data_IF_927558822837
#
_entry.id   IF_927558822837
#
_cell.length_a   1.000
_cell.length_b   1.000
_cell.length_c   1.000
_cell.angle_alpha   90.00
_cell.angle_beta   90.00
_cell.angle_gamma   90.00
#
_symmetry.space_group_name_H-M   'P 1'
#
loop_
_entity.id
_entity.type
_entity.pdbx_description
1 polymer ?
#
# COMPACT_ATOMS: atom_id res chain seq x y z
N UNK A 1 20.96 -12.27 -21.92
CA UNK A 1 21.64 -11.99 -20.67
C UNK A 1 21.40 -13.30 -20.04
N UNK A 2 22.40 -14.21 -19.86
CA UNK A 2 21.74 -15.62 -19.25
C UNK A 2 21.42 -16.06 -17.90
N UNK A 3 20.18 -16.13 -17.44
CA UNK A 3 19.94 -15.83 -16.22
C UNK A 3 20.08 -17.78 -15.45
N UNK A 4 20.82 -17.52 -15.06
CA UNK A 4 21.08 -19.22 -14.20
C UNK A 4 19.44 -19.89 -13.39
N UNK A 5 19.82 -21.32 -13.83
CA UNK A 5 18.41 -21.81 -13.52
C UNK A 5 18.64 -21.91 -11.89
N UNK A 6 17.39 -21.29 -11.22
CA UNK A 6 17.23 -21.33 -9.79
C UNK A 6 16.61 -22.51 -9.19
N UNK A 7 17.16 -23.47 -8.44
CA UNK A 7 17.00 -24.83 -8.33
C UNK A 7 15.75 -24.56 -7.20
N UNK A 8 14.56 -25.31 -8.54
CA UNK A 8 13.17 -25.44 -7.48
C UNK A 8 13.17 -26.27 -6.43
N UNK A 9 12.73 -26.37 -5.18
CA UNK A 9 12.46 -27.60 -4.44
C UNK A 9 11.08 -28.09 -4.67
N UNK A 10 11.56 -29.08 -5.61
CA UNK A 10 10.04 -29.84 -5.95
C UNK A 10 8.99 -30.51 -5.18
N UNK A 11 8.15 -29.79 -4.46
CA UNK A 11 7.08 -30.10 -3.87
C UNK A 11 6.38 -30.78 -4.68
N UNK A 12 5.51 -31.95 -4.07
CA UNK A 12 5.09 -32.47 -5.36
C UNK A 12 3.29 -32.33 -4.81
N UNK A 13 3.19 -31.07 -4.85
CA UNK A 13 1.56 -30.45 -4.76
C UNK A 13 1.43 -29.69 -5.75
N UNK A 14 0.55 -29.69 -6.94
CA UNK A 14 0.18 -28.32 -7.97
C UNK A 14 0.09 -27.16 -6.80
N UNK A 15 1.10 -25.86 -6.78
CA UNK A 15 1.11 -24.86 -6.61
C UNK A 15 0.41 -23.87 -7.60
N UNK A 16 -0.40 -23.34 -6.92
CA UNK A 16 -1.50 -22.51 -7.38
C UNK A 16 -0.31 -21.22 -8.04
N UNK A 17 -0.51 -20.43 -8.87
CA UNK A 17 0.12 -19.76 -9.28
C UNK A 17 -0.40 -18.56 -8.97
N UNK A 18 -0.03 -17.35 -8.20
CA UNK A 18 -0.14 -16.31 -7.49
C UNK A 18 -0.17 -14.84 -8.96
N UNK A 19 -0.92 -14.74 -9.27
CA UNK A 19 -1.15 -13.50 -10.28
C UNK A 19 -0.78 -11.80 -9.21
N UNK A 20 -0.90 -12.08 -8.09
CA UNK A 20 -0.66 -10.68 -6.98
C UNK A 20 -0.27 -11.11 -5.62
N UNK A 21 0.55 -10.16 -5.40
CA UNK A 21 0.92 -10.67 -3.69
C UNK A 21 0.69 -9.25 -3.30
N UNK A 22 0.40 -9.13 -1.90
CA UNK A 22 1.05 -7.88 -0.78
C UNK A 22 2.68 -8.01 -0.35
N UNK A 23 3.29 -7.30 -0.87
CA UNK A 23 4.92 -7.17 -0.21
C UNK A 23 4.89 -5.69 0.45
N UNK A 24 5.31 -5.99 1.56
CA UNK A 24 5.90 -4.68 2.05
C UNK A 24 4.91 -3.34 1.85
N UNK A 25 3.71 -3.69 2.25
CA UNK A 25 3.09 -2.98 1.57
C UNK A 25 2.26 -2.23 0.36
N UNK A 26 3.25 -2.97 -0.67
CA UNK A 26 3.09 -2.74 -2.10
C UNK A 26 2.64 -4.26 -2.68
N UNK A 27 1.30 -3.90 -3.72
CA UNK A 27 0.72 -4.83 -4.30
C UNK A 27 1.82 -5.15 -5.56
N UNK A 28 2.70 -6.31 -5.61
CA UNK A 28 3.73 -6.82 -6.77
C UNK A 28 2.55 -7.71 -7.89
N UNK A 29 2.52 -7.21 -9.03
CA UNK A 29 2.00 -8.03 -9.68
C UNK A 29 2.42 -7.58 -11.44
N UNK A 30 2.22 -9.00 -12.27
CA UNK A 30 3.21 -9.15 -13.29
C UNK A 30 3.78 -8.08 -14.25
N UNK A 31 2.43 -6.97 -14.22
CA UNK A 31 2.51 -6.04 -14.98
C UNK A 31 3.35 -4.64 -14.70
N UNK A 32 3.43 -4.77 -13.21
CA UNK A 32 3.97 -3.95 -12.60
C UNK A 32 3.12 -2.50 -13.22
N UNK A 33 2.43 -2.52 -12.73
CA UNK A 33 1.04 -1.32 -13.13
C UNK A 33 1.42 -0.22 -12.13
N UNK A 34 2.36 1.02 -12.42
CA UNK A 34 2.19 2.11 -11.76
C UNK A 34 1.16 2.79 -11.78
N UNK A 35 0.05 3.20 -12.32
CA UNK A 35 -1.22 3.31 -11.79
C UNK A 35 -2.13 2.73 -11.35
N UNK A 36 -2.04 1.56 -10.60
CA UNK A 36 -2.70 0.87 -9.48
C UNK A 36 -1.70 1.27 -8.44
N UNK A 37 -0.43 1.05 -8.18
CA UNK A 37 -0.05 1.96 -7.25
C UNK A 37 -0.35 3.07 -6.79
N UNK A 38 -0.52 4.25 -7.58
CA UNK A 38 -0.81 5.76 -7.63
C UNK A 38 -2.56 6.09 -7.08
N UNK A 39 -2.95 4.72 -7.40
CA UNK A 39 -4.33 4.62 -7.25
C UNK A 39 -4.34 4.47 -5.79
N UNK A 40 -4.17 3.01 -5.24
CA UNK A 40 -4.07 3.02 -3.71
C UNK A 40 -3.29 3.88 -2.80
N UNK A 41 -2.76 4.69 -3.08
CA UNK A 41 -1.93 5.50 -2.36
C UNK A 41 -2.39 6.68 -1.95
N UNK A 42 -3.63 6.99 -3.33
CA UNK A 42 -4.33 8.06 -3.03
C UNK A 42 -5.66 7.52 -2.59
N UNK A 43 -6.33 6.39 -2.18
CA UNK A 43 -7.47 5.74 -1.45
C UNK A 43 -6.74 5.80 0.07
N UNK A 44 -5.10 5.34 0.01
CA UNK A 44 -5.11 5.42 1.28
C UNK A 44 -5.23 6.97 2.26
N UNK A 45 -4.27 7.77 1.68
CA UNK A 45 -4.49 9.36 2.12
C UNK A 45 -6.07 9.35 1.95
N UNK A 46 -6.70 9.31 1.33
CA UNK A 46 -8.44 9.78 1.23
C UNK A 46 -9.01 9.26 2.54
N UNK A 47 -8.54 7.92 2.84
CA UNK A 47 -9.53 7.09 4.20
C UNK A 47 -8.67 7.75 5.23
N UNK A 48 -7.39 8.36 5.36
CA UNK A 48 -6.55 8.91 6.40
C UNK A 48 -7.43 9.84 6.98
N UNK A 49 -7.15 10.55 5.94
CA UNK A 49 -8.21 12.19 5.88
C UNK A 49 -9.32 11.95 6.39
N UNK A 50 -9.90 11.54 5.68
CA UNK A 50 -11.22 11.16 6.36
C UNK A 50 -11.72 11.05 7.71
N UNK A 51 -10.86 9.81 8.33
CA UNK A 51 -10.60 9.80 9.52
C UNK A 51 -9.96 11.25 11.00
N UNK A 52 -9.06 12.06 9.93
CA UNK A 52 -8.70 12.54 10.80
C UNK A 52 -9.59 14.08 10.15
N UNK A 53 -10.77 14.16 9.38
CA UNK A 53 -11.65 15.63 9.47
C UNK A 53 -11.87 16.47 10.83
N UNK A 54 -12.23 15.44 11.45
CA UNK A 54 -12.80 15.82 13.30
C UNK A 54 -11.52 16.68 13.66
N UNK A 55 -10.05 16.73 13.20
CA UNK A 55 -9.03 17.62 13.97
C UNK A 55 -8.45 17.99 12.84
N UNK A 56 -8.98 18.16 11.70
CA UNK A 56 -8.44 19.48 10.73
C UNK A 56 -9.09 19.90 9.75
N UNK A 57 -10.72 19.73 10.32
CA UNK A 57 -11.97 20.69 9.36
C UNK A 57 -12.83 20.85 10.63
N UNK A 58 -12.61 20.89 11.77
CA UNK A 58 -13.05 21.35 12.85
C UNK A 58 -12.99 22.80 13.18
N UNK A 59 -13.70 23.90 13.60
CA UNK A 59 -13.51 24.84 14.32
C UNK A 59 -12.90 24.83 15.90
N UNK A 60 -13.58 23.68 16.38
CA UNK A 60 -13.47 23.98 18.14
C UNK A 60 -12.92 23.46 18.06
N UNK A 61 -11.73 23.23 17.54
CA UNK A 61 -10.13 22.41 18.24
C UNK A 61 -9.17 23.64 18.47
N UNK A 62 -8.46 24.20 19.43
CA UNK A 62 -7.60 25.02 19.60
C UNK A 62 -6.22 24.99 18.43
N UNK A 63 -5.78 26.18 17.76
CA UNK A 63 -4.77 26.01 16.84
C UNK A 63 -3.41 24.98 17.41
N UNK A 64 -2.67 25.43 18.44
CA UNK A 64 -2.16 24.60 19.50
C UNK A 64 -2.18 23.24 19.28
N UNK A 65 -3.34 23.01 19.29
CA UNK A 65 -3.51 21.33 19.66
C UNK A 65 -3.78 20.49 18.28
N UNK A 66 -3.93 21.64 17.19
CA UNK A 66 -4.07 20.70 15.52
C UNK A 66 -2.56 20.92 15.33
N UNK A 67 -1.88 21.73 15.42
CA UNK A 67 -0.19 21.81 15.15
C UNK A 67 0.22 20.86 16.10
N UNK A 68 0.23 20.63 17.60
CA UNK A 68 0.62 19.02 17.70
C UNK A 68 0.00 17.67 17.28
N UNK A 69 -0.91 17.59 16.46
CA UNK A 69 -1.01 16.35 15.99
C UNK A 69 -0.28 16.74 15.02
N UNK A 70 -0.14 17.08 13.94
CA UNK A 70 0.40 16.89 13.06
C UNK A 70 1.66 17.45 13.09
N UNK A 71 2.61 17.11 13.90
CA UNK A 71 3.97 17.01 13.96
C UNK A 71 3.71 15.43 15.04
#
# INVERSE_FOLDING_TARGET
MNVKKTKFMRISKNVEKVDKYAYLGTIINSTNDYNQKIKIRIEKARANFNKMTRVLCTRDLKLELRVRFAR
#
